data_IF_237467167360
#
_entry.id   IF_237467167360
#
_cell.length_a   1.000
_cell.length_b   1.000
_cell.length_c   1.000
_cell.angle_alpha   90.00
_cell.angle_beta   90.00
_cell.angle_gamma   90.00
#
_symmetry.space_group_name_H-M   'P 1'
#
loop_
_entity.id
_entity.type
_entity.pdbx_description
1 polymer ?
#
# COMPACT_ATOMS: atom_id res chain seq x y z
N UNK A 1 33.50 40.44 -15.96
CA UNK A 1 32.91 39.74 -14.67
C UNK A 1 31.50 38.95 -15.36
N UNK A 2 31.79 37.55 -15.97
CA UNK A 2 30.69 36.92 -16.49
C UNK A 2 29.58 36.74 -15.60
N UNK A 3 28.62 36.95 -15.59
CA UNK A 3 27.24 37.15 -15.52
C UNK A 3 26.67 35.75 -15.29
N UNK A 4 27.38 34.47 -14.97
CA UNK A 4 26.99 33.40 -14.54
C UNK A 4 25.40 33.33 -13.84
N UNK A 5 24.71 33.55 -14.41
CA UNK A 5 22.97 33.45 -14.48
C UNK A 5 22.64 32.29 -13.87
N UNK A 6 22.62 31.87 -12.61
CA UNK A 6 22.19 30.24 -12.38
C UNK A 6 21.19 30.18 -13.34
N UNK A 7 20.88 28.84 -13.53
CA UNK A 7 19.88 28.47 -14.43
C UNK A 7 19.92 27.02 -13.65
N UNK A 8 18.56 26.59 -12.96
CA UNK A 8 18.76 25.52 -12.75
C UNK A 8 17.86 24.39 -14.15
N UNK A 9 18.91 22.89 -13.93
CA UNK A 9 18.55 21.73 -14.58
C UNK A 9 17.21 21.23 -14.56
N UNK A 10 17.28 21.13 -15.87
CA UNK A 10 15.73 20.49 -16.18
C UNK A 10 15.71 19.07 -15.13
N UNK A 11 14.38 18.92 -14.72
CA UNK A 11 14.40 18.00 -14.05
C UNK A 11 12.81 17.07 -14.46
N UNK A 12 12.80 15.88 -14.81
CA UNK A 12 11.71 15.25 -15.06
C UNK A 12 10.56 14.66 -14.12
N UNK A 13 9.66 14.59 -13.74
CA UNK A 13 8.51 14.24 -12.74
C UNK A 13 7.91 13.39 -13.45
N UNK A 14 8.03 11.89 -11.83
CA UNK A 14 7.16 10.91 -12.17
C UNK A 14 6.61 10.68 -11.09
N UNK A 15 5.35 9.88 -11.13
CA UNK A 15 4.63 9.15 -10.12
C UNK A 15 4.73 7.58 -9.91
N UNK A 16 5.02 7.42 -8.95
CA UNK A 16 4.96 5.48 -8.84
C UNK A 16 3.85 5.02 -7.71
N UNK A 17 3.31 4.06 -8.07
CA UNK A 17 2.12 3.77 -6.82
C UNK A 17 2.54 2.55 -6.40
N UNK A 18 2.30 2.82 -4.95
CA UNK A 18 2.66 1.56 -4.31
C UNK A 18 1.41 0.85 -3.64
N UNK A 19 0.72 0.07 -4.98
CA UNK A 19 -0.46 -0.42 -4.35
C UNK A 19 -0.65 -1.55 -3.71
N UNK A 20 -1.42 -1.65 -2.41
CA UNK A 20 -1.18 -2.77 -1.58
C UNK A 20 -2.67 -3.12 -1.69
N UNK A 21 -2.66 -4.65 -1.27
CA UNK A 21 -4.00 -5.45 -0.97
C UNK A 21 -3.78 -6.56 -0.10
N UNK A 22 -5.13 -6.96 0.78
CA UNK A 22 -5.03 -8.39 0.93
C UNK A 22 -6.02 -9.69 -0.14
N UNK A 23 -4.80 -10.51 -0.08
CA UNK A 23 -5.43 -11.69 -1.09
C UNK A 23 -4.63 -12.77 -0.53
N UNK A 24 -5.61 -13.81 -0.30
CA UNK A 24 -5.13 -15.81 0.31
C UNK A 24 -4.57 -14.60 1.23
N UNK A 25 -4.96 -14.01 2.37
CA UNK A 25 -4.20 -14.04 3.68
C UNK A 25 -2.86 -13.42 3.76
N UNK A 26 -2.51 -12.77 2.82
CA UNK A 26 -0.85 -11.84 2.68
C UNK A 26 -1.51 -10.59 1.72
N UNK A 27 -0.18 -10.03 2.50
CA UNK A 27 -0.01 -8.76 1.83
C UNK A 27 0.85 -8.89 0.72
N UNK A 28 -0.20 -8.39 -0.32
CA UNK A 28 0.12 -8.00 -2.14
C UNK A 28 0.47 -6.82 -2.37
N UNK A 29 1.29 -6.52 -3.08
CA UNK A 29 1.56 -5.44 -3.83
C UNK A 29 1.49 -5.50 -5.77
N UNK A 30 0.49 -4.43 -6.13
CA UNK A 30 1.00 -4.94 -7.47
C UNK A 30 2.11 -4.38 -8.12
N UNK A 31 2.28 -5.31 -9.17
CA UNK A 31 3.51 -5.18 -10.22
C UNK A 31 3.41 -4.82 -11.43
N UNK A 32 3.95 -4.60 -12.42
CA UNK A 32 3.80 -4.44 -13.80
C UNK A 32 4.77 -4.93 -14.40
N UNK A 33 4.83 -5.42 -16.00
CA UNK A 33 6.20 -5.92 -16.98
C UNK A 33 6.24 -4.72 -17.46
N UNK A 34 7.55 -4.01 -17.13
CA UNK A 34 7.95 -3.08 -18.07
C UNK A 34 7.91 -3.80 -19.87
N UNK A 35 7.17 -3.02 -20.83
CA UNK A 35 7.23 -3.74 -22.53
C UNK A 35 8.35 -2.55 -22.74
N UNK A 36 8.75 -1.54 -21.98
CA UNK A 36 9.86 -0.89 -22.88
C UNK A 36 10.60 -0.37 -22.09
N UNK A 37 12.36 0.47 -22.52
CA UNK A 37 13.19 0.28 -22.34
C UNK A 37 13.30 1.69 -21.57
N UNK A 38 14.52 1.90 -20.62
CA UNK A 38 15.13 0.91 -20.16
C UNK A 38 14.18 0.36 -19.18
N UNK A 39 15.14 -1.37 -18.64
CA UNK A 39 14.59 -2.17 -18.16
C UNK A 39 13.21 -3.00 -18.55
N UNK A 40 13.23 -3.62 -19.86
CA UNK A 40 12.24 -4.05 -20.55
C UNK A 40 12.37 -5.50 -19.88
N UNK A 41 11.27 -5.79 -19.76
CA UNK A 41 10.55 -7.12 -19.19
C UNK A 41 11.29 -7.36 -17.59
N UNK A 42 11.77 -6.01 -16.90
CA UNK A 42 11.97 -6.45 -15.32
C UNK A 42 10.92 -5.82 -14.78
N UNK A 43 10.29 -6.30 -13.89
CA UNK A 43 8.96 -5.65 -12.82
C UNK A 43 9.28 -4.49 -12.29
N UNK A 44 7.86 -3.50 -12.19
CA UNK A 44 8.11 -2.05 -11.79
C UNK A 44 6.88 -1.98 -11.22
N UNK A 45 6.55 -0.75 -10.03
CA UNK A 45 5.51 -0.29 -9.65
C UNK A 45 4.84 0.48 -11.15
N UNK A 46 3.69 0.49 -10.63
CA UNK A 46 2.66 1.21 -11.98
C UNK A 46 3.01 2.63 -12.11
N UNK A 47 3.50 3.26 -12.61
CA UNK A 47 3.67 4.62 -12.74
C UNK A 47 4.07 5.21 -14.21
N UNK A 48 4.24 6.33 -14.04
CA UNK A 48 4.61 7.07 -15.37
C UNK A 48 5.20 8.88 -15.18
N UNK A 49 5.59 9.28 -16.24
CA UNK A 49 5.77 10.86 -16.25
C UNK A 49 4.46 11.70 -16.39
N UNK A 50 4.71 12.78 -16.05
CA UNK A 50 3.62 13.85 -16.69
C UNK A 50 3.45 13.83 -17.92
N UNK A 51 2.39 13.88 -18.17
CA UNK A 51 1.61 14.03 -19.63
C UNK A 51 1.67 15.11 -20.33
N UNK A 52 1.79 15.89 -19.90
CA UNK A 52 1.48 17.51 -20.06
C UNK A 52 2.37 18.48 -18.98
N UNK A 53 2.36 19.72 -19.24
CA UNK A 53 3.17 20.46 -18.15
C UNK A 53 2.22 21.35 -17.04
N UNK A 54 1.01 21.05 -17.07
CA UNK A 54 -0.18 21.45 -16.21
C UNK A 54 -0.54 20.56 -15.68
N UNK A 55 -0.18 19.11 -15.98
CA UNK A 55 -0.76 17.98 -14.88
C UNK A 55 0.03 18.48 -13.24
N UNK A 56 -0.73 17.90 -12.53
CA UNK A 56 -0.39 17.94 -11.27
C UNK A 56 -0.17 16.36 -10.70
N UNK A 57 0.81 16.53 -9.82
CA UNK A 57 1.26 14.94 -9.14
C UNK A 57 0.07 14.28 -8.93
N UNK A 58 -1.00 14.73 -8.57
CA UNK A 58 -2.00 13.82 -7.90
C UNK A 58 -3.00 13.40 -8.54
N UNK A 59 -3.31 14.18 -9.64
CA UNK A 59 -4.05 14.08 -10.72
C UNK A 59 -3.03 12.38 -11.60
N UNK A 60 -1.59 13.29 -12.05
CA UNK A 60 -0.87 11.80 -12.41
C UNK A 60 -1.34 10.69 -12.17
N UNK A 61 -1.15 10.79 -10.27
CA UNK A 61 -1.23 9.70 -9.61
C UNK A 61 -2.65 8.73 -9.89
N UNK A 62 -4.06 9.57 -9.87
CA UNK A 62 -5.14 9.20 -10.39
C UNK A 62 -5.01 8.76 -11.69
N UNK A 63 -4.41 9.14 -12.82
CA UNK A 63 -4.43 8.69 -13.97
C UNK A 63 -3.61 7.32 -14.22
N UNK A 64 -2.61 7.19 -13.66
CA UNK A 64 -1.77 5.83 -13.59
C UNK A 64 -2.74 4.43 -12.78
N UNK A 65 -3.03 4.81 -11.84
CA UNK A 65 -4.46 3.90 -10.76
C UNK A 65 -5.26 3.75 -11.77
N UNK A 66 -5.88 4.39 -12.92
CA UNK A 66 -7.23 4.21 -13.80
C UNK A 66 -6.82 3.64 -15.08
N UNK A 67 -5.45 4.01 -15.44
CA UNK A 67 -4.84 2.92 -16.30
C UNK A 67 -4.79 1.92 -15.89
N UNK A 68 -3.73 1.47 -15.26
CA UNK A 68 -3.07 -0.33 -14.70
C UNK A 68 -4.11 -1.02 -14.27
N UNK A 69 -5.01 -0.41 -13.25
CA UNK A 69 -6.05 -1.36 -12.47
C UNK A 69 -7.22 -1.27 -12.36
N UNK A 70 -7.82 -0.32 -13.21
CA UNK A 70 -9.82 -0.08 -13.38
C UNK A 70 -10.01 0.10 -12.14
N UNK A 71 -9.28 0.99 -11.55
CA UNK A 71 -9.75 1.64 -9.46
C UNK A 71 -10.19 2.43 -9.85
N UNK A 72 -11.03 2.50 -8.86
CA UNK A 72 -12.14 3.31 -9.04
C UNK A 72 -11.34 4.55 -7.60
N UNK A 73 -10.72 5.49 -7.76
CA UNK A 73 -10.06 6.46 -7.45
C UNK A 73 -11.18 6.69 -5.66
N UNK A 74 -12.29 6.76 -5.69
CA UNK A 74 -13.48 6.95 -4.87
C UNK A 74 -13.08 5.33 -3.54
N UNK A 75 -13.12 4.44 -4.16
CA UNK A 75 -12.82 3.50 -2.93
C UNK A 75 -11.70 3.03 -2.42
N UNK A 76 -10.53 3.52 -2.89
CA UNK A 76 -9.02 3.38 -2.37
C UNK A 76 -8.72 4.67 -1.59
N UNK A 77 -7.84 4.24 -0.49
CA UNK A 77 -7.19 5.39 0.15
C UNK A 77 -5.68 6.21 -0.39
N UNK A 78 -5.61 6.90 -0.98
CA UNK A 78 -4.39 7.64 -1.73
C UNK A 78 -3.69 8.04 -0.53
N UNK A 79 -2.52 8.07 -0.62
CA UNK A 79 -1.44 9.25 -0.29
C UNK A 79 0.02 9.22 -0.68
N UNK A 80 0.29 10.52 -0.61
CA UNK A 80 1.75 10.84 -1.01
C UNK A 80 2.57 9.78 -0.08
N UNK A 81 3.42 9.06 -0.16
CA UNK A 81 4.49 8.44 0.86
C UNK A 81 5.44 8.84 0.93
N UNK A 82 5.90 9.37 -0.15
CA UNK A 82 7.73 9.66 -0.18
C UNK A 82 7.98 10.84 -1.83
N UNK A 83 8.69 10.90 -1.53
CA UNK A 83 9.81 11.58 -2.60
C UNK A 83 10.90 11.24 -3.28
N UNK A 84 11.44 10.59 -4.05
CA UNK A 84 12.76 9.88 -4.83
C UNK A 84 13.29 10.77 -5.47
N UNK A 85 14.66 11.26 -5.53
CA UNK A 85 15.31 12.24 -6.22
C UNK A 85 16.74 11.94 -6.51
N UNK A 86 17.56 10.43 -5.84
CA UNK A 86 18.77 10.33 -5.91
C UNK A 86 19.49 10.24 -7.66
N UNK A 87 20.53 11.14 -7.68
CA UNK A 87 21.27 11.28 -9.14
C UNK A 87 21.16 10.04 -9.79
N UNK A 88 20.79 9.66 -10.68
CA UNK A 88 20.98 8.28 -11.25
C UNK A 88 20.35 6.94 -11.28
N UNK A 89 19.08 7.36 -10.28
CA UNK A 89 18.14 6.46 -9.84
C UNK A 89 17.14 6.24 -11.45
N UNK A 90 17.38 6.92 -12.19
CA UNK A 90 17.10 6.23 -13.48
C UNK A 90 18.03 7.02 -14.83
N UNK A 91 18.28 6.15 -16.01
CA UNK A 91 19.15 6.02 -16.55
C UNK A 91 18.62 6.95 -17.89
N UNK A 92 17.29 7.32 -18.35
CA UNK A 92 16.94 8.57 -18.69
C UNK A 92 17.57 10.14 -18.79
N UNK A 93 17.95 10.21 -17.18
CA UNK A 93 18.45 11.51 -17.19
C UNK A 93 18.50 11.94 -15.44
N UNK A 94 18.07 13.08 -15.11
CA UNK A 94 17.67 13.60 -14.04
C UNK A 94 16.31 13.67 -13.95
N UNK A 95 15.71 12.65 -13.14
CA UNK A 95 14.42 12.39 -12.70
C UNK A 95 14.14 12.45 -11.14
N UNK A 96 12.69 12.95 -10.59
CA UNK A 96 12.56 12.82 -9.31
C UNK A 96 10.89 11.88 -9.58
N UNK A 97 10.94 11.25 -8.63
CA UNK A 97 9.31 10.77 -8.43
C UNK A 97 9.11 11.43 -6.94
N UNK A 98 7.80 11.05 -7.12
CA UNK A 98 6.70 10.84 -6.13
C UNK A 98 6.07 9.86 -5.91
N UNK A 99 6.34 9.31 -4.82
CA UNK A 99 5.30 7.85 -4.81
C UNK A 99 4.09 7.84 -4.24
N UNK A 100 3.15 7.20 -4.43
CA UNK A 100 1.50 7.22 -3.60
C UNK A 100 1.80 5.60 -2.89
N UNK A 101 0.80 5.82 -1.91
CA UNK A 101 0.85 4.71 -1.37
C UNK A 101 -1.07 4.62 -1.49
N UNK A 102 -1.48 3.39 -1.89
CA UNK A 102 -2.59 3.13 -2.24
C UNK A 102 -3.07 1.95 -1.86
N UNK A 103 -4.59 1.87 -0.85
CA UNK A 103 -4.93 0.88 -0.08
C UNK A 103 -6.37 0.82 -0.46
N UNK A 104 -6.97 -0.57 -0.89
CA UNK A 104 -8.25 -0.94 -1.06
C UNK A 104 -8.20 -2.58 -0.86
N UNK A 105 -9.40 -3.02 -0.38
CA UNK A 105 -9.62 -4.49 -0.20
C UNK A 105 -10.59 -4.79 -1.40
N UNK A 106 -10.07 -6.22 -1.81
CA UNK A 106 -10.34 -7.14 -2.37
C UNK A 106 -10.35 -6.01 -4.07
N UNK A 107 -9.05 -5.63 -4.18
CA UNK A 107 -8.96 -5.15 -6.07
C UNK A 107 -8.80 -6.64 -6.77
N UNK A 108 -9.75 -5.97 -8.32
CA UNK A 108 -9.53 -7.14 -9.12
C UNK A 108 -8.10 -7.13 -9.74
N UNK A 109 -8.03 -8.18 -10.38
CA UNK A 109 -7.12 -9.05 -11.22
C UNK A 109 -6.64 -7.66 -12.22
N UNK A 110 -5.12 -7.24 -12.21
CA UNK A 110 -4.98 -5.48 -12.73
C UNK A 110 -5.24 -6.43 -14.68
N UNK A 111 -4.84 -5.24 -15.08
CA UNK A 111 -4.98 -5.29 -16.32
C UNK A 111 -4.04 -4.51 -16.69
N UNK A 112 -2.81 -4.69 -17.57
CA UNK A 112 -1.15 -4.48 -18.34
C UNK A 112 -1.64 -2.68 -19.04
N UNK A 113 -1.39 -2.14 -18.49
CA UNK A 113 -1.66 -0.69 -18.73
C UNK A 113 -0.94 -0.58 -20.42
N UNK A 114 -0.74 0.74 -20.99
CA UNK A 114 -0.45 0.59 -22.87
C UNK A 114 0.90 0.14 -22.83
N UNK A 115 1.81 0.71 -21.26
CA UNK A 115 3.40 0.40 -21.49
C UNK A 115 3.96 -0.71 -20.95
N UNK A 116 3.10 -1.37 -20.14
CA UNK A 116 3.48 -2.65 -19.59
C UNK A 116 2.72 -3.66 -20.74
N UNK A 117 3.79 -5.02 -20.06
CA UNK A 117 3.53 -6.34 -21.01
C UNK A 117 2.69 -7.24 -19.79
N UNK A 118 2.83 -6.80 -19.03
CA UNK A 118 1.74 -7.46 -17.73
C UNK A 118 1.67 -7.37 -17.00
N UNK A 119 0.66 -7.19 -15.77
CA UNK A 119 0.09 -6.61 -14.53
C UNK A 119 0.26 -7.80 -13.60
N UNK A 120 0.32 -7.85 -12.26
CA UNK A 120 0.50 -9.00 -11.35
C UNK A 120 0.28 -8.83 -10.29
N UNK A 121 -0.59 -9.07 -8.92
CA UNK A 121 -0.37 -9.27 -7.89
C UNK A 121 0.65 -10.16 -7.31
N UNK A 122 1.68 -9.42 -6.04
CA UNK A 122 2.99 -10.02 -5.68
C UNK A 122 3.28 -10.06 -4.35
N UNK A 123 3.00 -11.23 -3.97
CA UNK A 123 3.50 -11.11 -2.40
C UNK A 123 4.94 -9.86 -1.90
N UNK A 124 4.27 -9.23 -1.05
CA UNK A 124 4.97 -8.29 -0.55
C UNK A 124 6.51 -9.02 0.18
N UNK A 125 6.07 -10.08 0.47
CA UNK A 125 7.34 -10.53 1.22
C UNK A 125 8.92 -11.36 0.13
N UNK A 126 8.09 -11.16 -0.67
CA UNK A 126 9.04 -11.65 -2.09
C UNK A 126 10.30 -10.46 -2.51
N UNK A 127 9.63 -9.36 -2.25
CA UNK A 127 9.95 -8.02 -2.85
C UNK A 127 11.17 -7.82 -2.08
N UNK A 128 10.07 -7.95 -0.56
CA UNK A 128 11.09 -7.50 0.93
C UNK A 128 12.40 -8.57 1.18
N UNK A 129 12.45 -9.93 0.53
CA UNK A 129 13.38 -10.82 1.00
C UNK A 129 14.49 -10.51 -0.33
N UNK A 130 14.35 -10.27 -1.60
CA UNK A 130 15.33 -9.91 -2.60
C UNK A 130 14.98 -10.53 -3.54
N UNK A 131 14.15 -11.99 -3.57
CA UNK A 131 13.58 -12.98 -4.56
C UNK A 131 12.87 -12.07 -5.87
N UNK A 132 12.59 -11.22 -5.86
CA UNK A 132 12.05 -10.36 -6.74
C UNK A 132 13.26 -9.00 -7.32
N UNK A 133 13.46 -9.07 -8.36
CA UNK A 133 14.35 -8.12 -8.91
C UNK A 133 13.45 -7.15 -9.51
N UNK A 134 13.61 -5.69 -9.14
CA UNK A 134 12.93 -4.67 -9.55
C UNK A 134 13.62 -3.68 -10.32
N UNK A 135 12.72 -2.95 -11.13
CA UNK A 135 13.08 -1.66 -11.94
C UNK A 135 14.05 -1.32 -11.39
N UNK A 136 14.71 0.11 -11.61
CA UNK A 136 15.28 1.10 -11.47
C UNK A 136 15.21 1.14 -9.64
N UNK A 137 14.95 2.11 -8.44
CA UNK A 137 15.29 2.40 -7.18
C UNK A 137 13.44 1.76 -6.58
N UNK A 138 12.72 0.73 -7.29
CA UNK A 138 11.02 0.64 -7.21
C UNK A 138 11.41 -0.43 -6.21
N UNK A 139 12.02 -1.15 -5.86
CA UNK A 139 12.09 -1.88 -4.84
C UNK A 139 12.38 -1.43 -3.12
N UNK A 140 13.44 -0.09 -3.06
CA UNK A 140 13.38 0.68 -1.81
C UNK A 140 11.61 1.36 -1.60
N UNK A 141 11.34 1.98 -3.05
CA UNK A 141 9.87 2.75 -2.91
C UNK A 141 8.83 1.36 -2.56
N UNK A 142 8.63 0.26 -2.50
CA UNK A 142 8.20 -0.73 -1.81
C UNK A 142 8.26 -0.89 -0.62
N UNK A 143 9.59 -1.38 -0.18
CA UNK A 143 10.03 -1.34 1.03
C UNK A 143 9.47 0.12 2.07
N UNK A 144 9.47 0.99 1.51
CA UNK A 144 9.20 2.44 2.40
C UNK A 144 7.80 2.32 2.86
N UNK A 145 7.32 2.26 1.76
CA UNK A 145 5.20 1.82 1.21
C UNK A 145 4.61 1.28 2.17
N UNK A 146 5.38 0.16 2.00
CA UNK A 146 4.96 -1.19 3.14
C UNK A 146 5.04 -0.90 4.75
N UNK A 147 6.26 -0.43 4.96
CA UNK A 147 7.16 0.39 6.40
C UNK A 147 5.48 1.27 6.88
N UNK A 148 5.04 2.48 5.83
CA UNK A 148 4.56 3.69 6.22
C UNK A 148 3.31 2.95 6.27
N UNK A 149 3.02 1.84 5.72
CA UNK A 149 1.15 1.33 5.85
C UNK A 149 1.66 0.64 7.54
N UNK A 150 2.35 -0.17 7.53
CA UNK A 150 2.41 -0.88 9.16
C UNK A 150 2.69 -0.08 9.94
N UNK A 151 3.34 1.44 9.93
CA UNK A 151 2.93 2.17 11.09
C UNK A 151 2.13 2.93 11.50
N UNK A 152 1.18 3.05 10.14
CA UNK A 152 0.05 3.59 9.85
C UNK A 152 -1.09 2.73 11.01
N UNK A 153 -0.95 1.70 10.58
CA UNK A 153 -1.63 0.43 11.40
C UNK A 153 -1.67 0.50 12.73
N UNK A 154 -0.50 1.26 12.79
CA UNK A 154 -0.27 0.94 15.12
C UNK A 154 -1.09 2.88 15.50
N UNK A 155 -1.40 3.36 14.87
CA UNK A 155 -1.89 4.41 15.06
C UNK A 155 -3.38 4.66 14.52
N UNK A 156 -3.55 4.25 13.38
CA UNK A 156 -4.82 4.58 12.83
C UNK A 156 -5.51 3.70 12.05
N UNK A 157 -7.08 4.11 12.04
CA UNK A 157 -8.56 2.95 11.66
C UNK A 157 -7.92 2.32 10.20
N UNK A 158 -6.38 2.46 9.34
CA UNK A 158 -6.21 2.19 7.97
C UNK A 158 -6.54 0.74 8.43
N UNK A 159 -6.59 0.10 9.00
CA UNK A 159 -7.01 -1.46 8.57
C UNK A 159 -8.21 -1.69 8.22
N UNK A 160 -9.14 -0.95 8.73
CA UNK A 160 -10.19 -0.97 8.24
C UNK A 160 -10.47 -0.87 6.46
N UNK A 161 -9.68 0.02 6.25
CA UNK A 161 -9.75 0.20 4.59
C UNK A 161 -9.50 -1.14 3.93
N UNK A 162 -8.54 -2.32 4.82
CA UNK A 162 -8.29 -3.38 3.95
C UNK A 162 -9.26 -4.30 4.15
N UNK A 163 -10.50 -4.52 5.22
CA UNK A 163 -11.24 -5.17 4.99
C UNK A 163 -12.78 -4.62 4.05
N UNK A 164 -12.77 -3.50 3.92
CA UNK A 164 -14.01 -3.27 3.03
C UNK A 164 -15.41 -2.55 3.94
N UNK A 165 -16.27 -2.41 3.66
CA UNK A 165 -17.38 -1.80 3.85
C UNK A 165 -17.46 -2.87 5.76
N UNK A 166 -17.89 -3.52 5.33
CA UNK A 166 -18.63 -4.78 6.34
C UNK A 166 -17.98 -5.74 6.66
N UNK A 167 -17.24 -5.94 7.86
CA UNK A 167 -16.43 -6.99 8.27
C UNK A 167 -16.73 -7.59 9.74
N UNK A 168 -15.94 -8.90 9.95
CA UNK A 168 -15.81 -9.33 11.71
C UNK A 168 -14.30 -8.57 12.13
N UNK A 169 -14.45 -9.11 13.35
CA UNK A 169 -12.96 -8.72 14.00
C UNK A 169 -12.32 -10.21 13.76
N UNK A 170 -12.24 -10.63 13.03
CA UNK A 170 -11.35 -11.74 12.76
C UNK A 170 -10.60 -11.31 11.66
N UNK A 171 -11.88 -11.52 10.19
CA UNK A 171 -11.30 -10.37 9.19
C UNK A 171 -10.20 -9.07 9.65
N UNK A 172 -10.77 -8.48 10.54
CA UNK A 172 -9.69 -7.20 10.91
C UNK A 172 -8.36 -7.59 11.26
N UNK A 173 -8.37 -8.72 12.25
CA UNK A 173 -7.17 -9.58 12.68
C UNK A 173 -6.23 -10.03 11.98
N UNK A 174 -6.90 -10.68 10.75
CA UNK A 174 -6.33 -10.84 10.21
C UNK A 174 -5.59 -10.16 8.96
N UNK A 175 -5.71 -8.90 8.82
CA UNK A 175 -5.41 -7.23 8.27
C UNK A 175 -4.27 -7.71 8.90
N UNK A 176 -3.98 -7.23 10.17
CA UNK A 176 -3.11 -7.04 11.07
C UNK A 176 -1.84 -7.95 10.92
N UNK A 177 -1.96 -8.93 11.17
CA UNK A 177 -1.23 -10.48 10.34
C UNK A 177 -0.42 -10.46 9.58
N UNK A 178 -1.47 -10.24 7.95
CA UNK A 178 -0.72 -10.01 6.90
C UNK A 178 0.15 -8.95 7.19
N UNK A 179 -0.01 -7.67 7.48
CA UNK A 179 0.60 -6.24 7.20
C UNK A 179 1.72 -6.62 7.82
N UNK A 180 1.85 -7.10 9.61
CA UNK A 180 2.82 -6.67 9.81
C UNK A 180 3.87 -8.19 9.77
N UNK A 181 2.99 -9.30 9.37
CA UNK A 181 3.95 -10.26 9.37
C UNK A 181 4.01 -11.32 10.52
N UNK A 182 3.25 -11.33 11.22
CA UNK A 182 3.11 -11.74 12.51
C UNK A 182 2.12 -11.98 13.26
N UNK A 183 1.78 -13.18 13.68
CA UNK A 183 0.19 -13.62 14.13
C UNK A 183 0.03 -12.87 15.83
N UNK A 184 -0.79 -12.91 15.80
CA UNK A 184 -1.85 -11.78 17.06
C UNK A 184 -2.62 -12.83 17.66
N UNK A 185 -2.27 -12.83 19.41
CA UNK A 185 -3.38 -13.47 20.58
C UNK A 185 -4.95 -13.08 19.98
N UNK A 186 -5.30 -13.78 19.72
CA UNK A 186 -6.89 -13.30 19.26
C UNK A 186 -7.87 -12.68 20.43
N UNK A 187 -7.54 -13.19 21.35
CA UNK A 187 -8.02 -12.62 22.78
C UNK A 187 -7.73 -10.93 23.12
N UNK A 188 -6.86 -11.29 23.32
CA UNK A 188 -5.72 -9.60 23.50
C UNK A 188 -6.13 -8.69 22.21
N UNK A 189 -6.29 -8.93 20.98
CA UNK A 189 -6.79 -8.42 19.58
C UNK A 189 -7.92 -7.89 19.57
N UNK A 190 -8.92 -9.05 20.05
CA UNK A 190 -10.55 -8.78 20.05
C UNK A 190 -10.68 -7.41 21.74
N UNK A 191 -10.43 -8.04 22.79
CA UNK A 191 -9.96 -6.96 23.62
C UNK A 191 -9.66 -5.28 23.40
N UNK A 192 -8.41 -5.14 22.92
CA UNK A 192 -8.22 -4.12 22.43
C UNK A 192 -8.81 -3.49 21.18
N UNK A 193 -9.40 -4.35 20.41
CA UNK A 193 -10.55 -3.52 19.57
C UNK A 193 -11.77 -2.78 19.88
N UNK A 194 -12.36 -3.90 20.88
CA UNK A 194 -13.35 -3.16 21.85
C UNK A 194 -12.99 -2.16 22.70
N UNK A 195 -12.00 -2.09 23.23
CA UNK A 195 -11.44 -0.95 23.92
C UNK A 195 -11.05 0.24 23.45
N UNK A 196 -10.93 0.00 22.35
CA UNK A 196 -10.97 1.29 21.16
C UNK A 196 -11.99 2.17 20.77
N UNK A 197 -11.98 3.08 21.39
CA UNK A 197 -14.12 3.97 20.97
C UNK A 197 -13.83 4.64 19.36
N UNK A 198 -14.45 4.31 19.05
CA UNK A 198 -15.14 4.70 17.43
C UNK A 198 -14.37 4.00 16.65
N UNK A 199 -13.54 3.20 16.91
CA UNK A 199 -12.38 2.38 16.00
C UNK A 199 -13.50 1.65 15.32
N UNK A 200 -14.28 0.60 15.37
CA UNK A 200 -15.44 0.21 15.05
C UNK A 200 -16.80 0.14 15.21
N UNK A 201 -17.69 0.32 14.73
CA UNK A 201 -18.91 -0.13 15.04
C UNK A 201 -19.99 -1.07 14.40
N UNK A 202 -20.93 -1.72 14.98
CA UNK A 202 -22.04 -2.77 14.93
C UNK A 202 -22.76 -2.48 13.38
N UNK A 203 -22.48 -3.25 12.88
CA UNK A 203 -23.13 -3.33 11.56
C UNK A 203 -24.19 -4.91 11.25
N UNK A 204 -25.58 -4.42 11.28
CA UNK A 204 -26.45 -5.53 10.50
C UNK A 204 -26.36 -6.73 11.79
N UNK A 205 -26.96 -7.65 11.29
CA UNK A 205 -27.02 -8.90 11.30
C UNK A 205 -26.00 -10.24 11.12
N UNK A 206 -25.43 -11.20 12.76
CA UNK A 206 -23.99 -11.87 12.42
C UNK A 206 -24.37 -12.49 10.90
N UNK A 207 -23.36 -12.58 10.59
CA UNK A 207 -22.81 -13.56 9.11
C UNK A 207 -22.65 -14.94 9.61
N UNK A 208 -23.68 -16.30 9.30
CA UNK A 208 -23.52 -17.34 9.69
C UNK A 208 -22.38 -17.83 8.78
N UNK A 209 -21.62 -18.83 9.78
CA UNK A 209 -19.77 -19.23 9.63
C UNK A 209 -20.36 -20.58 9.18
N UNK A 210 -19.25 -21.04 8.33
CA UNK A 210 -19.64 -22.71 7.92
C UNK A 210 -19.33 -23.03 9.34
N UNK A 211 -18.21 -23.09 10.52
CA UNK A 211 -18.58 -23.61 11.36
C UNK A 211 -18.00 -22.74 12.61
N UNK A 212 -19.00 -22.69 13.63
CA UNK A 212 -19.17 -22.19 14.90
C UNK A 212 -20.37 -21.17 15.30
N UNK A 213 -20.05 -20.36 16.15
CA UNK A 213 -21.06 -19.52 16.31
C UNK A 213 -21.01 -18.31 15.09
N UNK A 214 -22.19 -17.80 14.96
CA UNK A 214 -21.91 -16.90 14.17
C UNK A 214 -21.27 -15.22 14.43
N UNK A 215 -20.94 -14.80 13.31
CA UNK A 215 -19.69 -13.73 13.59
C UNK A 215 -20.41 -12.89 13.66
N UNK A 216 -20.34 -11.46 14.60
CA UNK A 216 -20.71 -10.08 14.59
C UNK A 216 -20.01 -9.32 13.26
N UNK A 217 -20.94 -8.47 12.59
CA UNK A 217 -20.23 -7.70 11.77
C UNK A 217 -20.15 -6.25 12.48
N UNK A 218 -18.94 -6.00 11.75
CA UNK A 218 -18.62 -4.33 11.96
C UNK A 218 -18.59 -3.41 10.88
N UNK A 219 -18.77 -2.15 11.01
CA UNK A 219 -18.00 -1.34 10.00
C UNK A 219 -16.92 -0.50 10.74
N UNK A 220 -16.40 0.15 9.36
CA UNK A 220 -15.43 1.35 10.33
C UNK A 220 -16.14 2.42 11.12
N UNK A 221 -15.59 2.90 12.41
CA UNK A 221 -16.06 4.09 13.14
C UNK A 221 -15.42 4.98 12.67
N UNK A 222 -15.80 6.38 13.49
CA UNK A 222 -15.26 7.48 12.98
C UNK A 222 -14.19 8.00 13.45
N UNK A 223 -13.08 7.09 14.11
CA UNK A 223 -11.99 7.08 14.52
C UNK A 223 -10.94 7.00 13.68
N UNK A 224 -9.97 8.53 13.32
CA UNK A 224 -8.66 8.11 12.40
C UNK A 224 -7.97 8.19 13.04
N UNK A 225 -7.22 8.81 14.25
CA UNK A 225 -6.48 7.93 15.64
C UNK A 225 -6.51 6.89 16.47
N UNK A 226 -6.00 5.70 16.99
CA UNK A 226 -6.45 5.01 17.77
C UNK A 226 -5.81 5.38 19.12
N UNK A 227 -6.64 5.28 19.99
CA UNK A 227 -6.07 5.46 21.54
C UNK A 227 -6.41 4.58 22.20
N UNK A 228 -6.18 3.57 23.10
CA UNK A 228 -4.77 3.30 22.90
C UNK A 228 -4.01 2.76 21.34
N UNK A 229 -3.13 2.90 21.37
CA UNK A 229 -2.30 2.75 19.63
C UNK A 229 -2.20 1.08 19.68
N UNK A 230 -2.50 0.34 18.60
CA UNK A 230 -2.19 -1.28 18.56
C UNK A 230 -0.49 -1.27 18.40
N UNK A 231 -0.05 -1.51 18.88
CA UNK A 231 1.32 -1.70 19.16
C UNK A 231 1.87 -3.06 18.68
N UNK A 232 2.71 -3.24 17.19
CA UNK A 232 2.95 -3.80 16.33
C UNK A 232 4.12 -4.86 17.55
N UNK A 233 4.28 -6.35 17.93
CA UNK A 233 5.19 -6.60 18.82
C UNK A 233 6.43 -6.79 18.27
N UNK A 234 7.16 -6.61 19.11
CA UNK A 234 8.56 -6.44 18.61
C UNK A 234 8.82 -8.02 18.59
N UNK A 235 9.86 -8.61 17.96
CA UNK A 235 10.67 -10.05 17.89
C UNK A 235 10.98 -10.69 19.32
N UNK A 236 11.33 -9.31 20.22
CA UNK A 236 11.97 -9.41 21.28
C UNK A 236 11.03 -9.47 22.49
N UNK A 237 9.60 -9.74 22.25
CA UNK A 237 8.41 -9.49 23.10
C UNK A 237 7.76 -10.87 23.72
N UNK A 238 8.52 -12.55 22.32
CA UNK A 238 8.10 -13.30 22.92
C UNK A 238 8.88 -14.22 23.73
N UNK A 239 9.57 -13.83 24.28
CA UNK A 239 10.68 -14.50 25.13
C UNK A 239 10.51 -14.15 26.84
N UNK A 240 9.28 -13.43 27.05
CA UNK A 240 9.05 -13.32 28.54
C UNK A 240 7.57 -13.73 28.61
N UNK A 241 7.25 -15.33 28.78
CA UNK A 241 6.35 -15.79 29.10
C UNK A 241 6.68 -17.19 28.78
N UNK A 242 7.38 -17.82 29.02
CA UNK A 242 7.30 -19.26 29.71
C UNK A 242 7.79 -20.05 30.61
#
# INVERSE_FOLDING_TARGET
MTDDRWVPPPVLLTVDLVILTLRESRLQVLLVERGVEPYKGDLALPGGFLQHPEEDLITAAHRELSEEADLDVETLRLEQSGVYGEPGRDPRGRVVSVAYLAIAPRLPEPIAGTDAADARWQPVDHVLSGDLKLAFDHRRIVEDGVERARVKLEHSALATAFCGPIFTITELQEVYEAVWGIPLDPRNFYRKVQKTDGFIVPAGSARKSATGRPARLFKAGQCEVLYPPMVRPSESSNTKEQ
#
